data_IF_789107010513
#
_entry.id   IF_789107010513
#
_cell.length_a   1.000
_cell.length_b   1.000
_cell.length_c   1.000
_cell.angle_alpha   90.00
_cell.angle_beta   90.00
_cell.angle_gamma   90.00
#
_symmetry.space_group_name_H-M   'P 1'
#
loop_
_entity.id
_entity.type
_entity.pdbx_description
1 polymer ?
#
# COMPACT_ATOMS: atom_id res chain seq x y z
N UNK A 1 -26.32 -13.82 36.25
CA UNK A 1 -25.73 -12.27 36.37
C UNK A 1 -24.07 -12.85 36.10
N UNK A 2 -23.21 -13.84 36.36
CA UNK A 2 -22.15 -13.68 35.64
C UNK A 2 -21.43 -13.95 34.45
N UNK A 3 -22.57 -14.49 33.93
CA UNK A 3 -22.93 -15.04 32.32
C UNK A 3 -23.12 -13.63 31.45
N UNK A 4 -23.66 -12.56 32.17
CA UNK A 4 -23.99 -11.17 31.17
C UNK A 4 -22.86 -10.45 31.96
N UNK A 5 -22.15 -10.15 32.92
CA UNK A 5 -21.19 -9.68 32.90
C UNK A 5 -19.58 -9.89 32.25
N UNK A 6 -19.74 -11.19 31.77
CA UNK A 6 -18.75 -12.45 30.87
C UNK A 6 -18.94 -10.99 29.28
N UNK A 7 -20.50 -11.44 29.06
CA UNK A 7 -20.65 -10.76 27.47
C UNK A 7 -20.35 -9.03 27.74
N UNK A 8 -20.95 -8.73 28.79
CA UNK A 8 -20.76 -6.73 28.62
C UNK A 8 -19.07 -6.69 28.29
N UNK A 9 -18.62 -7.30 29.41
CA UNK A 9 -17.22 -7.06 29.06
C UNK A 9 -16.40 -7.56 27.80
N UNK A 10 -16.58 -8.50 26.98
CA UNK A 10 -16.25 -8.68 25.84
C UNK A 10 -17.08 -7.33 24.94
N UNK A 11 -17.97 -6.50 25.03
CA UNK A 11 -18.52 -6.14 24.38
C UNK A 11 -17.77 -4.32 24.62
N UNK A 12 -17.53 -4.35 25.81
CA UNK A 12 -16.83 -3.22 25.94
C UNK A 12 -15.39 -3.43 25.71
N UNK A 13 -14.42 -4.84 24.97
CA UNK A 13 -12.82 -5.10 24.72
C UNK A 13 -13.17 -4.54 23.09
N UNK A 14 -14.36 -4.86 22.59
CA UNK A 14 -14.45 -4.94 20.70
C UNK A 14 -14.62 -3.80 21.04
N UNK A 15 -15.41 -2.70 21.56
CA UNK A 15 -15.44 -1.25 21.68
C UNK A 15 -14.45 -0.41 21.67
N UNK A 16 -13.48 -1.18 22.46
CA UNK A 16 -11.95 -0.36 22.65
C UNK A 16 -10.78 -0.62 21.59
N UNK A 17 -10.93 -2.19 20.72
CA UNK A 17 -10.20 -1.84 19.85
C UNK A 17 -10.51 -1.57 18.81
N UNK A 18 -11.70 -1.22 18.21
CA UNK A 18 -12.31 -0.13 17.24
C UNK A 18 -12.36 1.48 17.46
N UNK A 19 -12.20 1.98 18.40
CA UNK A 19 -11.74 2.81 19.14
C UNK A 19 -10.43 3.32 19.40
N UNK A 20 -10.14 2.64 19.88
CA UNK A 20 -8.92 3.08 20.30
C UNK A 20 -7.58 2.71 19.61
N UNK A 21 -7.99 1.16 18.42
CA UNK A 21 -7.38 2.12 16.93
C UNK A 21 -7.88 3.24 16.30
N UNK A 22 -7.68 4.38 16.95
CA UNK A 22 -7.39 5.71 15.78
C UNK A 22 -6.65 4.55 14.29
N UNK A 23 -7.71 4.68 12.98
CA UNK A 23 -7.15 4.51 12.28
C UNK A 23 -6.04 4.78 12.09
N UNK A 24 -4.88 3.83 11.74
CA UNK A 24 -3.36 4.64 11.31
C UNK A 24 -3.33 4.29 9.63
N UNK A 25 -4.71 4.45 9.38
CA UNK A 25 -4.68 4.74 7.60
C UNK A 25 -5.42 5.30 7.24
N UNK A 26 -4.98 6.87 6.30
CA UNK A 26 -5.73 8.18 6.26
C UNK A 26 -7.10 7.82 5.13
N UNK A 27 -8.39 6.99 5.90
CA UNK A 27 -9.40 7.57 5.04
C UNK A 27 -9.36 8.86 5.12
N UNK A 28 -9.11 9.40 3.57
CA UNK A 28 -8.98 10.95 3.66
C UNK A 28 -10.83 11.04 3.31
N UNK A 29 -10.71 11.94 4.49
CA UNK A 29 -11.61 12.97 4.74
C UNK A 29 -11.62 14.64 4.63
N UNK A 30 -11.30 15.40 4.40
CA UNK A 30 -11.10 16.84 4.08
C UNK A 30 -11.90 17.87 5.09
N UNK A 31 -11.97 17.80 6.36
CA UNK A 31 -12.55 19.58 6.73
C UNK A 31 -11.31 19.85 7.75
N UNK A 32 -10.79 21.04 7.22
CA UNK A 32 -10.82 22.38 8.51
C UNK A 32 -10.24 21.90 9.97
N UNK A 33 -9.15 22.33 10.27
CA UNK A 33 -8.33 22.97 11.04
C UNK A 33 -8.29 22.93 12.26
N UNK A 34 -7.58 23.51 13.15
CA UNK A 34 -6.19 22.72 13.49
C UNK A 34 -6.20 22.94 15.02
N UNK A 35 -5.29 21.63 15.51
CA UNK A 35 -4.37 21.47 16.69
C UNK A 35 -3.31 21.22 16.48
N UNK A 36 -2.51 22.18 16.41
CA UNK A 36 -0.48 22.24 16.48
C UNK A 36 -0.35 21.18 17.42
N UNK A 37 0.46 20.42 16.79
CA UNK A 37 1.29 19.15 17.17
C UNK A 37 2.14 18.47 15.74
N UNK A 38 1.87 18.89 14.68
CA UNK A 38 1.77 17.33 13.45
C UNK A 38 2.40 17.99 12.52
N UNK A 39 3.00 19.31 12.54
CA UNK A 39 3.93 19.44 10.98
C UNK A 39 5.10 18.96 10.80
N UNK A 40 5.98 18.04 12.18
CA UNK A 40 7.36 17.69 11.21
C UNK A 40 6.87 15.82 10.54
N UNK A 41 5.59 15.51 11.20
CA UNK A 41 5.31 14.01 11.11
C UNK A 41 4.54 14.22 9.83
N UNK A 42 3.20 14.86 9.45
CA UNK A 42 2.55 14.87 8.34
C UNK A 42 3.73 15.09 7.19
N UNK A 43 4.59 15.74 7.14
CA UNK A 43 5.21 15.88 6.37
C UNK A 43 6.69 15.35 5.85
N UNK A 44 6.93 14.65 6.20
CA UNK A 44 8.07 13.66 6.93
C UNK A 44 7.20 12.13 5.96
N UNK A 45 5.87 11.97 6.64
CA UNK A 45 5.09 10.66 5.47
C UNK A 45 4.91 11.36 4.44
N UNK A 46 4.66 12.44 4.07
CA UNK A 46 3.92 12.96 2.54
C UNK A 46 5.18 12.70 1.72
N UNK A 47 6.51 13.11 2.33
CA UNK A 47 8.05 12.99 1.51
C UNK A 47 8.07 11.35 1.29
N UNK A 48 7.70 10.52 2.10
CA UNK A 48 7.81 9.13 1.77
C UNK A 48 7.22 8.37 0.73
N UNK A 49 5.62 8.69 0.66
CA UNK A 49 4.52 8.48 -0.41
C UNK A 49 5.06 8.31 -1.42
N UNK A 50 6.00 9.26 -2.17
CA UNK A 50 6.47 8.63 -3.36
C UNK A 50 7.47 7.89 -3.69
N UNK A 51 7.99 7.56 -2.72
CA UNK A 51 9.26 6.12 -2.10
C UNK A 51 8.46 5.04 -2.15
N UNK A 52 7.55 5.24 -1.79
CA UNK A 52 6.69 3.92 -1.20
C UNK A 52 6.00 3.28 -2.44
N UNK A 53 5.55 4.23 -3.35
CA UNK A 53 5.13 3.95 -4.54
C UNK A 53 5.77 3.53 -5.75
N UNK A 54 7.46 4.56 -5.32
CA UNK A 54 8.41 3.70 -6.37
C UNK A 54 9.10 2.50 -6.08
N UNK A 55 9.35 2.13 -4.89
CA UNK A 55 8.98 0.41 -4.13
C UNK A 55 8.20 -0.14 -4.61
N UNK A 56 7.06 0.08 -4.22
CA UNK A 56 6.00 -0.97 -4.77
C UNK A 56 5.85 -0.87 -6.43
N UNK A 57 5.93 0.06 -7.26
CA UNK A 57 6.16 -0.14 -8.73
C UNK A 57 7.31 -1.19 -9.01
N UNK A 58 8.32 -0.93 -8.18
CA UNK A 58 9.58 -1.93 -8.71
C UNK A 58 9.56 -3.50 -8.53
N UNK A 59 9.05 -3.53 -6.91
CA UNK A 59 8.79 -4.86 -6.27
C UNK A 59 8.19 -5.66 -7.72
N UNK A 60 7.23 -4.69 -7.81
CA UNK A 60 5.88 -5.41 -8.87
C UNK A 60 6.52 -5.48 -10.38
N UNK A 61 7.19 -4.85 -11.11
CA UNK A 61 8.09 -5.12 -12.29
C UNK A 61 9.36 -5.77 -12.48
N UNK A 62 10.43 -5.53 -11.33
CA UNK A 62 11.68 -6.03 -11.17
C UNK A 62 11.57 -8.17 -11.63
N UNK A 63 10.93 -8.55 -11.01
CA UNK A 63 10.37 -10.03 -11.31
C UNK A 63 10.37 -10.54 -12.63
N UNK A 64 9.46 -10.02 -13.73
CA UNK A 64 9.48 -10.20 -14.87
C UNK A 64 9.89 -9.10 -15.64
N UNK A 65 10.66 -8.19 -15.63
CA UNK A 65 12.04 -7.90 -16.55
C UNK A 65 13.44 -9.03 -15.83
N UNK A 66 13.21 -9.70 -15.10
CA UNK A 66 14.32 -10.19 -14.75
C UNK A 66 13.83 -11.87 -15.65
N UNK A 67 12.72 -12.28 -15.46
CA UNK A 67 12.25 -13.42 -16.53
C UNK A 67 12.40 -13.03 -18.11
N UNK A 68 12.52 -12.01 -18.42
CA UNK A 68 12.24 -11.76 -19.83
C UNK A 68 14.05 -12.12 -20.51
N UNK A 69 15.20 -11.86 -19.19
CA UNK A 69 16.42 -11.92 -19.82
C UNK A 69 16.49 -13.47 -19.82
N UNK A 70 15.52 -14.49 -19.27
CA UNK A 70 15.69 -15.69 -19.16
C UNK A 70 15.13 -16.87 -19.86
N UNK A 71 14.36 -15.85 -20.26
CA UNK A 71 13.60 -16.44 -22.33
C UNK A 71 14.59 -16.28 -23.73
N UNK A 72 15.27 -17.54 -23.75
CA UNK A 72 16.29 -17.61 -25.39
C UNK A 72 15.40 -17.78 -26.43
N UNK A 73 14.33 -17.92 -26.34
CA UNK A 73 13.11 -18.28 -27.65
C UNK A 73 13.04 -16.96 -27.92
N UNK A 74 13.10 -16.43 -29.27
CA UNK A 74 12.82 -15.40 -29.72
C UNK A 74 11.75 -14.53 -29.95
N UNK A 75 10.84 -15.83 -30.43
CA UNK A 75 9.42 -15.48 -30.79
C UNK A 75 8.47 -15.89 -28.93
N UNK A 76 8.65 -16.32 -28.13
CA UNK A 76 8.31 -16.83 -26.96
C UNK A 76 8.82 -15.07 -26.40
N UNK A 77 9.95 -14.19 -26.58
CA UNK A 77 10.40 -13.28 -25.77
C UNK A 77 9.97 -11.97 -26.23
N UNK A 78 9.54 -11.81 -27.58
CA UNK A 78 8.96 -10.80 -28.36
C UNK A 78 6.96 -10.54 -28.04
N UNK A 79 6.67 -12.17 -27.75
CA UNK A 79 5.02 -12.13 -27.52
C UNK A 79 5.24 -11.67 -25.30
N UNK A 80 6.09 -12.41 -25.05
CA UNK A 80 6.44 -11.81 -23.56
C UNK A 80 6.70 -9.88 -23.55
N UNK A 81 7.14 -9.84 -23.98
CA UNK A 81 7.75 -8.13 -24.16
C UNK A 81 6.14 -7.19 -24.66
N UNK A 82 5.33 -7.62 -25.25
CA UNK A 82 4.28 -7.32 -25.91
C UNK A 82 3.32 -7.92 -25.09
N UNK A 83 3.18 -8.45 -23.84
CA UNK A 83 2.45 -8.84 -22.84
C UNK A 83 2.50 -7.82 -21.84
N UNK A 84 3.98 -7.65 -21.20
CA UNK A 84 4.40 -6.54 -20.63
C UNK A 84 4.20 -5.08 -21.13
N UNK A 85 4.27 -4.83 -21.72
CA UNK A 85 3.74 -3.26 -22.68
C UNK A 85 2.27 -2.86 -22.47
N UNK A 86 0.91 -3.99 -22.98
CA UNK A 86 -0.17 -3.90 -22.73
C UNK A 86 -0.49 -4.28 -21.22
N UNK A 87 0.06 -5.05 -20.34
CA UNK A 87 -0.74 -4.69 -18.97
C UNK A 87 0.34 -4.37 -18.36
N UNK A 88 1.14 -2.58 -18.74
CA UNK A 88 1.70 -2.10 -17.60
C UNK A 88 2.51 -2.14 -16.72
N UNK A 89 3.26 -3.51 -17.00
CA UNK A 89 4.36 -4.36 -16.31
C UNK A 89 5.76 -3.55 -16.79
N UNK A 90 5.75 -2.78 -17.81
CA UNK A 90 6.64 -1.97 -18.69
C UNK A 90 7.30 -0.94 -17.58
N UNK A 91 8.44 -0.70 -17.11
CA UNK A 91 9.06 0.60 -16.46
C UNK A 91 8.69 1.67 -17.69
N UNK A 92 8.13 2.80 -17.30
CA UNK A 92 7.86 3.80 -18.10
C UNK A 92 8.92 4.81 -18.08
N UNK A 93 10.24 5.11 -17.36
CA UNK A 93 11.52 4.97 -17.10
C UNK A 93 12.25 4.48 -17.85
N UNK A 94 12.27 3.36 -18.77
CA UNK A 94 13.11 2.61 -19.77
C UNK A 94 13.68 2.90 -21.32
N UNK A 95 13.63 4.21 -20.85
CA UNK A 95 14.18 4.92 -22.78
C UNK A 95 15.34 5.97 -22.19
#
# INVERSE_FOLDING_TARGET
>A
MKIAISFICGVVICFMILYGVKPVLPAFAETTEPVDESENVTQSLTGLLPDIEKIYREALTAPFIAAESKIYDEDIAGFYRTLMEKTGLTDPNSN
#
